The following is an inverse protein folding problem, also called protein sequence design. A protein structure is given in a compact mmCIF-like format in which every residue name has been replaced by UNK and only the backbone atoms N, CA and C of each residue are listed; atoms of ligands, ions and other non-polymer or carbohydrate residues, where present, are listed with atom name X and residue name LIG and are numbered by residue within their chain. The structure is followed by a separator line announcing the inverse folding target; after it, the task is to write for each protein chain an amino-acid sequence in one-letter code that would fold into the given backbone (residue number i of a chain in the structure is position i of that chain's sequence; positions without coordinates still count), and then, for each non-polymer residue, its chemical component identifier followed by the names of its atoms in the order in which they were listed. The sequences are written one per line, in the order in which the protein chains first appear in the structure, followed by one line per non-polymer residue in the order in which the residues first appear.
data_IF_078776530441
#
_entry.id   IF_078776530441
#
_cell.length_a   1.000
_cell.length_b   1.000
_cell.length_c   1.000
_cell.angle_alpha   90.00
_cell.angle_beta   90.00
_cell.angle_gamma   90.00
#
_symmetry.space_group_name_H-M   'P 1'
#
loop_
_entity.id
_entity.type
_entity.pdbx_description
1 polymer ?
#
# COMPACT_ATOMS: atom_id res chain seq x y z
N UNK A 1 21.82 -0.81 6.79
CA UNK A 1 20.43 -1.41 5.58
C UNK A 1 20.40 0.35 5.39
N UNK A 2 20.36 1.17 5.27
CA UNK A 2 20.03 2.46 4.72
C UNK A 2 21.31 2.79 3.44
N UNK A 3 22.30 2.66 3.71
CA UNK A 3 23.35 2.88 3.06
C UNK A 3 23.57 1.67 1.55
N UNK A 4 23.74 0.55 2.21
CA UNK A 4 23.76 -0.75 1.19
C UNK A 4 22.16 -0.48 0.23
N UNK A 5 21.06 -0.52 0.70
CA UNK A 5 19.67 -0.30 -0.08
C UNK A 5 19.77 1.10 -0.81
N UNK A 6 19.99 2.08 -0.35
CA UNK A 6 20.42 3.45 -1.14
C UNK A 6 21.54 2.60 -2.45
N UNK A 7 22.47 2.13 -2.48
CA UNK A 7 23.27 1.80 -3.16
C UNK A 7 22.60 0.77 -4.40
N UNK A 8 22.12 -0.21 -4.08
CA UNK A 8 21.05 -0.93 -4.50
C UNK A 8 20.06 -0.22 -5.34
N UNK A 9 19.39 0.59 -4.75
CA UNK A 9 18.33 1.14 -5.96
C UNK A 9 19.29 2.89 -6.88
N UNK A 10 20.23 2.68 -6.85
CA UNK A 10 20.78 4.06 -7.87
C UNK A 10 21.41 2.73 -8.85
N UNK A 11 21.95 1.56 -8.06
CA UNK A 11 22.46 0.93 -9.35
C UNK A 11 21.17 0.05 -9.87
N UNK A 12 19.94 -0.22 -9.58
CA UNK A 12 18.87 -0.72 -10.51
C UNK A 12 18.17 0.05 -11.47
N UNK A 13 18.09 1.28 -10.75
CA UNK A 13 17.53 2.39 -11.40
C UNK A 13 18.45 3.15 -12.98
N UNK A 14 19.75 2.74 -12.68
CA UNK A 14 20.51 2.87 -13.83
C UNK A 14 20.84 2.05 -14.87
N UNK A 15 20.42 0.88 -14.07
CA UNK A 15 20.20 -0.25 -14.97
C UNK A 15 19.16 -0.23 -16.02
N UNK A 16 17.95 0.11 -15.62
CA UNK A 16 16.80 -0.24 -15.84
C UNK A 16 15.87 1.35 -16.65
N UNK A 17 16.17 2.44 -16.15
CA UNK A 17 15.64 3.93 -16.63
C UNK A 17 14.65 4.12 -16.14
N UNK A 18 14.22 3.21 -15.29
CA UNK A 18 12.93 3.65 -14.03
C UNK A 18 13.06 3.85 -13.10
N UNK A 19 12.11 5.01 -12.26
CA UNK A 19 12.30 5.25 -11.13
C UNK A 19 12.38 4.56 -10.51
N UNK A 20 13.02 4.04 -8.64
CA UNK A 20 13.11 2.80 -8.10
C UNK A 20 13.00 3.61 -6.46
N UNK A 21 12.41 2.45 -5.47
CA UNK A 21 12.39 3.34 -4.24
C UNK A 21 12.74 1.94 -3.28
N UNK A 22 13.14 2.26 -2.31
CA UNK A 22 12.40 1.46 -1.07
C UNK A 22 11.74 1.55 0.21
N UNK A 23 11.39 1.24 0.46
CA UNK A 23 10.40 1.97 1.76
C UNK A 23 11.18 1.42 2.96
N UNK A 24 12.45 2.62 3.07
CA UNK A 24 13.24 2.72 4.40
C UNK A 24 12.28 2.75 5.88
N UNK A 25 12.16 1.88 6.54
CA UNK A 25 11.76 2.08 7.60
C UNK A 25 12.25 2.65 9.09
N UNK A 26 11.52 3.87 9.35
CA UNK A 26 11.86 4.78 10.48
C UNK A 26 10.93 4.46 11.48
N UNK A 27 10.33 3.55 12.20
CA UNK A 27 9.56 3.24 13.40
C UNK A 27 10.66 3.04 14.05
N UNK A 28 10.60 3.81 15.63
CA UNK A 28 11.45 3.81 16.46
C UNK A 28 11.20 3.71 17.75
N UNK A 29 12.09 3.65 18.83
CA UNK A 29 11.44 3.22 19.94
C UNK A 29 11.34 4.88 21.15
N UNK A 30 11.62 6.38 20.16
CA UNK A 30 11.85 7.45 20.46
C UNK A 30 10.90 7.96 19.47
N UNK A 31 10.49 9.01 19.70
CA UNK A 31 10.49 10.27 18.44
C UNK A 31 12.07 10.73 17.69
N UNK A 32 12.82 11.03 18.37
CA UNK A 32 14.04 11.40 18.23
C UNK A 32 14.93 10.78 17.20
N UNK A 33 14.82 9.38 17.60
CA UNK A 33 15.16 7.93 16.97
C UNK A 33 14.34 8.19 15.15
N UNK A 34 13.23 8.37 15.02
CA UNK A 34 12.56 8.32 14.54
C UNK A 34 12.91 9.42 13.45
N UNK A 35 13.00 10.50 13.97
CA UNK A 35 13.77 12.06 13.19
C UNK A 35 14.59 11.62 12.57
N UNK A 36 15.72 11.17 13.66
CA UNK A 36 17.07 10.47 13.00
C UNK A 36 17.08 9.67 11.74
N UNK A 37 15.84 8.72 11.64
CA UNK A 37 16.43 8.20 10.46
C UNK A 37 16.01 8.70 9.49
N UNK A 38 14.45 9.11 9.50
CA UNK A 38 14.37 10.00 8.32
C UNK A 38 15.33 10.69 7.70
N UNK A 39 15.75 11.66 8.43
CA UNK A 39 17.13 12.31 8.13
C UNK A 39 18.03 12.04 7.63
N UNK A 40 18.41 10.72 7.97
CA UNK A 40 19.43 10.15 6.98
C UNK A 40 18.97 9.41 5.74
N UNK A 41 17.79 8.68 5.91
CA UNK A 41 16.99 8.53 4.27
C UNK A 41 16.93 9.71 3.40
N UNK A 42 17.01 10.41 3.89
CA UNK A 42 16.67 12.26 3.14
C UNK A 42 18.14 12.28 2.89
N UNK A 43 19.07 12.13 3.92
CA UNK A 43 20.49 12.37 3.23
C UNK A 43 20.72 11.91 2.20
N UNK A 44 20.52 10.44 2.36
CA UNK A 44 20.49 9.28 0.92
C UNK A 44 20.07 9.76 -0.19
N UNK A 45 18.98 10.99 -0.31
CA UNK A 45 18.44 11.25 -1.42
C UNK A 45 16.98 10.10 -1.55
N UNK A 46 16.93 9.60 -0.62
CA UNK A 46 15.72 8.13 -0.78
C UNK A 46 13.92 8.56 -1.12
N UNK A 47 13.43 8.43 -2.07
CA UNK A 47 12.49 8.66 -2.37
C UNK A 47 11.15 8.43 -1.50
N UNK A 48 11.53 7.66 -0.61
CA UNK A 48 10.31 7.31 0.16
C UNK A 48 10.64 6.50 1.43
N UNK A 49 10.00 6.38 2.57
CA UNK A 49 10.22 5.80 3.90
C UNK A 49 8.73 5.06 4.32
N UNK A 50 8.72 4.06 5.43
CA UNK A 50 7.87 3.91 5.96
C UNK A 50 7.99 3.81 7.36
N UNK A 51 6.45 3.91 7.66
CA UNK A 51 6.28 4.09 9.47
C UNK A 51 5.11 3.32 9.76
N UNK A 52 4.88 2.28 11.07
CA UNK A 52 4.07 1.53 11.60
C UNK A 52 2.86 2.09 12.19
N UNK A 53 2.19 2.88 12.39
CA UNK A 53 1.41 3.81 12.73
C UNK A 53 0.68 4.20 14.03
N UNK A 54 0.36 2.74 14.12
CA UNK A 54 -0.55 2.35 15.32
C UNK A 54 0.46 1.65 16.68
N UNK A 55 1.38 1.26 16.16
CA UNK A 55 2.51 0.62 17.12
C UNK A 55 3.72 1.82 17.67
N UNK A 56 4.09 2.92 16.90
CA UNK A 56 4.55 3.89 17.16
C UNK A 56 3.69 4.95 18.13
N UNK A 57 2.47 4.98 17.17
CA UNK A 57 1.09 5.92 17.85
C UNK A 57 1.47 6.81 17.11
N UNK A 58 -0.36 7.91 16.71
CA UNK A 58 -0.53 8.76 16.35
C UNK A 58 0.42 10.06 16.37
N UNK A 59 1.09 10.10 17.29
CA UNK A 59 2.11 11.52 18.06
C UNK A 59 2.89 11.26 17.42
N UNK A 60 3.40 10.13 16.92
CA UNK A 60 4.65 9.94 16.41
C UNK A 60 4.15 9.95 14.99
N UNK A 61 3.79 9.65 13.89
CA UNK A 61 2.71 9.64 12.95
C UNK A 61 2.76 10.85 12.39
N UNK A 62 2.21 11.45 13.02
CA UNK A 62 1.64 13.08 12.58
C UNK A 62 2.89 13.68 12.57
N UNK A 63 3.95 13.95 13.35
CA UNK A 63 5.02 14.35 13.35
C UNK A 63 5.60 13.93 12.16
N UNK A 64 5.88 12.52 11.95
CA UNK A 64 5.88 12.38 10.68
C UNK A 64 5.92 13.21 9.63
N UNK A 65 4.47 13.08 9.28
CA UNK A 65 3.74 13.19 8.10
C UNK A 65 3.92 15.01 8.09
N UNK A 66 4.30 15.54 9.01
CA UNK A 66 4.30 17.21 8.76
C UNK A 66 6.25 17.26 8.62
N UNK A 67 7.31 16.17 9.18
CA UNK A 67 8.26 16.23 8.65
C UNK A 67 8.68 16.03 6.91
N UNK A 68 8.12 14.77 6.86
CA UNK A 68 7.96 14.00 4.93
C UNK A 68 7.34 15.08 4.00
N UNK A 69 6.28 15.74 4.68
CA UNK A 69 5.44 16.81 3.63
C UNK A 69 7.26 18.04 3.64
N UNK A 70 7.08 18.97 4.28
CA UNK A 70 8.39 19.55 4.39
C UNK A 70 9.78 19.36 3.60
N UNK A 71 10.17 18.19 3.65
CA UNK A 71 11.22 17.77 3.08
C UNK A 71 10.94 17.05 1.72
N UNK A 72 9.73 16.58 1.20
CA UNK A 72 9.56 16.06 0.23
C UNK A 72 9.93 14.28 -0.30
N UNK A 73 9.84 13.93 1.13
CA UNK A 73 9.32 12.16 1.26
C UNK A 73 7.90 12.16 1.35
N UNK A 74 8.10 10.69 0.07
CA UNK A 74 6.72 10.25 0.23
C UNK A 74 6.88 9.03 1.48
N UNK A 75 5.37 8.74 1.78
CA UNK A 75 5.33 8.24 3.42
C UNK A 75 4.40 6.48 3.55
N UNK A 76 5.38 5.32 3.13
CA UNK A 76 4.33 4.72 2.42
C UNK A 76 3.87 3.95 4.92
N UNK A 77 2.80 3.84 5.21
CA UNK A 77 1.89 3.27 5.99
C UNK A 77 1.52 1.66 6.19
N UNK A 78 2.21 1.64 7.73
CA UNK A 78 2.28 -0.50 7.63
C UNK A 78 1.40 -0.59 8.76
N UNK A 79 -0.07 -1.16 8.91
CA UNK A 79 -1.03 -1.32 9.96
C UNK A 79 -0.24 -2.23 10.63
N UNK A 80 0.49 -2.72 11.22
CA UNK A 80 1.04 -3.29 12.05
C UNK A 80 0.15 -3.26 13.66
N UNK A 81 -0.47 -4.05 14.19
CA UNK A 81 -1.61 -4.50 15.31
C UNK A 81 -2.64 -4.06 14.56
N UNK A 82 -3.31 -4.05 13.78
CA UNK A 82 -4.75 -3.33 13.13
C UNK A 82 -5.84 -4.62 13.38
N UNK A 83 -5.53 -5.47 13.16
CA UNK A 83 -6.01 -6.93 13.65
C UNK A 83 -6.61 -7.56 15.63
N UNK A 84 -5.58 -6.95 15.83
CA UNK A 84 -5.60 -6.90 17.30
C UNK A 84 -7.03 -6.36 17.96
N UNK A 85 -7.43 -5.16 16.77
CA UNK A 85 -8.32 -4.37 17.32
C UNK A 85 -9.46 -4.40 16.16
N UNK A 86 -9.18 -4.51 14.79
CA UNK A 86 -10.56 -4.72 14.22
C UNK A 86 -10.80 -5.44 13.29
N UNK A 87 -10.47 -6.71 14.06
CA UNK A 87 -10.78 -8.32 13.56
C UNK A 87 -12.50 -9.18 13.93
N UNK A 88 -12.16 -8.71 14.96
CA UNK A 88 -13.71 -9.19 15.84
C UNK A 88 -15.31 -8.24 15.54
N UNK A 89 -16.08 -8.85 15.11
CA UNK A 89 -17.26 -8.21 14.58
C UNK A 89 -18.20 -7.39 16.08
N UNK A 90 -17.80 -7.91 16.98
CA UNK A 90 -18.23 -7.97 18.06
C UNK A 90 -18.14 -6.87 19.10
N UNK A 91 -16.61 -6.24 19.01
CA UNK A 91 -16.01 -5.52 20.13
C UNK A 91 -14.57 -5.25 19.25
N UNK A 92 -14.70 -4.00 19.26
CA UNK A 92 -13.35 -3.31 18.50
C UNK A 92 -14.01 -2.20 17.73
N UNK A 93 -12.79 -1.87 17.21
CA UNK A 93 -12.62 -0.35 16.08
C UNK A 93 -12.31 -1.27 14.73
N UNK A 94 -13.86 -1.11 14.07
CA UNK A 94 -13.30 -1.56 12.55
C UNK A 94 -12.38 -0.88 11.67
N UNK A 95 -11.82 -1.50 10.99
CA UNK A 95 -10.18 -0.72 9.97
C UNK A 95 -10.53 0.08 9.21
N UNK A 96 -11.98 0.83 8.66
CA UNK A 96 -12.41 1.93 7.85
C UNK A 96 -12.72 3.12 8.93
N UNK A 97 -12.50 2.66 10.44
CA UNK A 97 -12.20 4.07 11.10
C UNK A 97 -10.98 4.27 11.29
N UNK A 98 -9.80 3.28 11.28
CA UNK A 98 -8.21 3.31 11.29
C UNK A 98 -7.62 4.11 10.11
N UNK A 99 -8.69 3.75 8.69
CA UNK A 99 -7.89 3.97 7.61
C UNK A 99 -8.41 5.66 7.46
N UNK A 100 -9.89 6.16 7.88
CA UNK A 100 -9.86 7.75 8.21
C UNK A 100 -8.87 8.59 9.32
N UNK A 101 -8.61 7.75 10.38
CA UNK A 101 -7.63 8.29 11.18
C UNK A 101 -6.53 8.50 10.66
N UNK A 102 -6.00 8.11 9.65
CA UNK A 102 -4.49 7.50 8.91
C UNK A 102 -4.44 8.88 8.43
N UNK A 103 -5.81 8.50 7.37
CA UNK A 103 -5.56 9.81 5.95
C UNK A 103 -5.76 11.43 6.44
N UNK A 104 -6.39 11.16 7.67
CA UNK A 104 -5.84 12.94 8.67
C UNK A 104 -4.84 13.14 9.47
N UNK A 105 -4.15 11.68 9.88
CA UNK A 105 -2.95 11.94 10.35
C UNK A 105 -1.49 12.08 9.50
N UNK A 106 -1.93 11.48 8.18
CA UNK A 106 -0.82 11.64 7.17
C UNK A 106 -0.27 10.41 6.70
N UNK A 107 -0.13 10.29 5.63
CA UNK A 107 0.54 8.91 4.87
C UNK A 107 0.00 8.78 3.57
N UNK A 108 0.89 8.75 2.36
CA UNK A 108 0.96 8.32 1.47
C UNK A 108 0.13 6.97 0.58
N UNK A 109 0.69 6.16 1.60
CA UNK A 109 0.69 4.70 0.68
C UNK A 109 -0.46 3.95 2.44
N UNK A 110 -1.06 3.17 2.24
CA UNK A 110 -1.80 2.43 3.75
C UNK A 110 -1.83 0.93 2.98
N UNK A 111 -1.73 -0.08 3.64
CA UNK A 111 -2.15 -1.50 3.65
C UNK A 111 -3.48 -1.68 3.61
N UNK A 112 -4.41 -2.22 2.94
CA UNK A 112 -5.58 -2.45 2.85
C UNK A 112 -6.27 -3.64 2.53
N UNK A 113 -5.26 -4.29 2.13
CA UNK A 113 -5.62 -6.12 2.53
C UNK A 113 -5.60 -6.45 1.12
N UNK A 114 -6.05 -7.66 0.90
CA UNK A 114 -5.89 -8.63 -0.61
C UNK A 114 -7.16 -8.59 -1.13
N UNK A 115 -7.83 -9.39 0.04
CA UNK A 115 -9.46 -9.69 -0.93
C UNK A 115 -9.12 -11.22 -0.52
N UNK A 116 -8.05 -11.61 -1.75
CA UNK A 116 -7.97 -13.03 -2.47
C UNK A 116 -6.73 -13.28 -1.85
N UNK A 117 -5.68 -12.90 -1.08
CA UNK A 117 -4.58 -13.50 -0.06
C UNK A 117 -4.76 -13.79 1.29
N UNK A 118 -3.75 -13.93 1.54
CA UNK A 118 -3.50 -14.93 2.93
C UNK A 118 -4.70 -14.39 4.17
N UNK A 119 -4.64 -12.83 4.34
CA UNK A 119 -5.59 -12.12 5.36
C UNK A 119 -7.04 -11.95 5.08
N UNK A 120 -7.50 -12.09 6.32
CA UNK A 120 -9.05 -11.92 6.09
C UNK A 120 -9.31 -10.58 4.78
N UNK A 121 -10.41 -10.60 4.62
CA UNK A 121 -10.92 -9.12 3.71
C UNK A 121 -12.26 -9.78 2.77
N UNK A 122 -13.44 -9.19 3.14
CA UNK A 122 -14.54 -9.19 2.41
C UNK A 122 -14.28 -8.07 1.20
N UNK A 123 -14.85 -8.25 0.36
CA UNK A 123 -14.68 -7.54 -1.27
C UNK A 123 -15.68 -6.65 -0.98
N UNK A 124 -17.11 -6.46 -0.42
CA UNK A 124 -17.57 -4.88 -0.44
C UNK A 124 -17.20 -4.17 0.68
N UNK A 125 -16.71 -4.77 1.61
CA UNK A 125 -16.58 -3.96 2.54
C UNK A 125 -14.90 -3.24 2.42
N UNK A 126 -14.08 -4.15 1.86
CA UNK A 126 -12.73 -4.05 1.39
C UNK A 126 -13.05 -2.87 0.58
N UNK A 127 -13.40 -2.89 -0.43
CA UNK A 127 -14.14 -1.37 -1.87
C UNK A 127 -14.28 -0.52 -0.75
N UNK A 128 -15.19 -0.49 0.43
CA UNK A 128 -16.23 0.52 0.52
C UNK A 128 -14.94 1.43 1.35
N UNK A 129 -13.87 0.65 2.54
CA UNK A 129 -12.97 1.40 3.05
C UNK A 129 -11.92 1.90 2.13
N UNK A 130 -11.98 1.26 1.13
CA UNK A 130 -10.64 2.21 0.15
C UNK A 130 -11.04 3.36 -0.73
N UNK A 131 -12.35 3.47 -1.03
CA UNK A 131 -13.25 4.69 -1.54
C UNK A 131 -13.29 6.15 -0.57
N UNK A 132 -13.41 5.43 0.65
CA UNK A 132 -13.11 6.28 2.17
C UNK A 132 -11.60 6.80 2.06
N UNK A 133 -10.67 6.08 1.64
CA UNK A 133 -9.68 6.60 1.17
C UNK A 133 -8.79 7.21 0.11
N UNK A 134 -9.43 7.37 -1.10
CA UNK A 134 -9.26 7.41 -2.05
C UNK A 134 -9.96 8.98 -2.89
N UNK A 135 -11.24 8.65 -2.55
CA UNK A 135 -12.35 9.61 -3.18
C UNK A 135 -12.34 10.91 -2.37
N UNK A 136 -12.83 11.73 -2.65
CA UNK A 136 -13.19 13.23 -1.79
C UNK A 136 -14.66 12.88 -1.45
N UNK A 137 -15.95 12.49 -1.79
CA UNK A 137 -16.73 12.55 -1.53
C UNK A 137 -16.92 10.66 -1.47
N UNK A 138 -17.81 10.22 -0.58
CA UNK A 138 -18.25 8.68 -0.25
C UNK A 138 -19.35 9.08 0.35
N UNK A 139 -20.85 8.80 -0.72
CA UNK A 139 -22.32 8.36 -0.09
C UNK A 139 -22.15 7.09 0.97
N UNK A 140 -23.30 7.61 2.04
CA UNK A 140 -23.47 6.58 2.54
C UNK A 140 -24.35 5.38 1.90
N UNK A 141 -23.67 4.58 2.27
CA UNK A 141 -23.49 2.96 1.89
C UNK A 141 -23.34 1.46 2.70
N UNK A 142 -24.62 0.87 3.18
CA UNK A 142 -24.74 0.37 4.21
C UNK A 142 -24.11 -1.08 3.71
N UNK A 143 -24.24 -1.48 2.75
CA UNK A 143 -23.81 -2.75 1.88
C UNK A 143 -22.59 -2.65 1.88
N UNK A 144 -21.86 -1.66 1.71
CA UNK A 144 -20.61 -1.54 1.87
C UNK A 144 -19.58 -0.95 3.42
N UNK A 145 -20.54 -1.51 4.41
CA UNK A 145 -20.15 -0.51 5.72
C UNK A 145 -20.15 0.47 6.11
N UNK A 146 -20.43 1.59 5.04
CA UNK A 146 -20.29 2.80 5.01
C UNK A 146 -21.79 3.42 5.41
N UNK A 147 -21.35 4.18 6.78
CA UNK A 147 -22.49 4.18 7.80
C UNK A 147 -23.08 5.72 7.57
N UNK A 148 -21.57 6.91 7.21
CA UNK A 148 -22.17 8.19 7.31
C UNK A 148 -21.70 8.66 5.90
N UNK A 149 -22.19 9.60 4.85
CA UNK A 149 -21.37 9.97 4.06
C UNK A 149 -20.64 10.83 4.68
N UNK A 150 -19.44 10.89 3.98
CA UNK A 150 -17.81 11.26 4.24
C UNK A 150 -17.62 12.65 3.11
N UNK A 151 -17.09 13.64 3.12
CA UNK A 151 -17.07 14.48 2.55
C UNK A 151 -15.37 14.81 3.18
N UNK A 152 -14.43 15.43 2.05
CA UNK A 152 -12.79 15.37 2.46
C UNK A 152 -12.25 16.90 2.20
N UNK A 153 -13.29 17.59 1.83
CA UNK A 153 -13.13 18.85 1.22
C UNK A 153 -11.18 19.33 0.28
N UNK A 154 -11.32 18.22 -0.14
CA UNK A 154 -9.86 18.29 -1.28
C UNK A 154 -8.46 17.82 -0.95
N UNK A 155 -8.90 17.32 0.59
CA UNK A 155 -7.93 16.39 1.38
C UNK A 155 -7.29 15.46 0.64
N UNK A 156 -5.75 15.07 -0.22
CA UNK A 156 -5.53 14.19 -0.96
C UNK A 156 -5.86 12.89 -0.54
N UNK A 157 -6.13 12.03 -1.29
CA UNK A 157 -6.03 10.75 -1.31
C UNK A 157 -5.10 10.27 -0.69
N UNK A 158 -5.08 9.13 -0.46
CA UNK A 158 -4.05 7.37 0.30
C UNK A 158 -4.12 5.99 -1.08
N UNK A 159 -3.28 6.07 -1.26
CA UNK A 159 -2.69 4.69 -2.38
C UNK A 159 -3.02 3.60 -1.47
N UNK A 160 -3.97 2.60 -1.95
CA UNK A 160 -4.72 1.53 -0.84
C UNK A 160 -3.16 0.61 -1.35
N UNK A 161 -2.42 -0.25 -0.90
CA UNK A 161 -1.60 -1.06 -0.91
C UNK A 161 -1.93 -2.19 -0.71
N UNK A 162 -2.26 -3.40 -1.35
CA UNK A 162 -2.79 -4.76 -1.34
C UNK A 162 -1.24 -5.48 -1.51
N UNK A 163 -1.16 -6.55 -0.03
CA UNK A 163 -0.47 -6.98 0.49
C UNK A 163 -0.47 -8.24 1.28
N UNK A 164 0.59 -9.23 0.92
CA UNK A 164 0.01 -10.21 1.50
C UNK A 164 -0.44 -11.84 0.76
N UNK A 165 0.34 -12.97 0.86
CA UNK A 165 0.35 -13.98 0.36
C UNK A 165 -0.49 -14.11 -1.33
N UNK A 166 0.01 -12.92 -1.92
CA UNK A 166 -0.48 -12.59 -3.62
C UNK A 166 1.14 -13.27 -4.16
N UNK A 167 0.03 -13.47 -5.77
CA UNK A 167 1.14 -14.42 -6.66
C UNK A 167 0.27 -13.96 -8.40
N UNK A 168 1.54 -14.42 -9.09
CA UNK A 168 0.77 -14.07 -10.61
C UNK A 168 -0.49 -14.29 -11.08
N UNK A 169 -1.30 -15.55 -10.00
CA UNK A 169 -2.69 -15.73 -10.91
C UNK A 169 -3.97 -14.86 -9.87
N UNK A 170 -3.27 -14.32 -9.12
CA UNK A 170 -4.02 -12.89 -8.66
C UNK A 170 -4.16 -12.05 -9.07
N UNK A 171 -3.38 -11.41 -10.22
CA UNK A 171 -3.02 -9.96 -11.10
C UNK A 171 -4.38 -9.87 -11.27
N UNK A 172 -5.09 -10.55 -12.29
CA UNK A 172 -5.99 -10.21 -12.97
C UNK A 172 -7.71 -10.02 -11.75
N UNK A 173 -7.44 -10.62 -10.65
CA UNK A 173 -8.34 -10.16 -9.72
C UNK A 173 -8.16 -8.80 -9.10
N UNK A 174 -6.95 -8.91 -8.29
CA UNK A 174 -6.37 -7.31 -7.69
C UNK A 174 -6.34 -5.89 -8.62
N UNK A 175 -6.24 -6.35 -10.15
CA UNK A 175 -6.25 -4.95 -11.09
C UNK A 175 -7.83 -4.70 -11.41
N UNK A 176 -8.69 -5.62 -11.32
CA UNK A 176 -10.16 -5.77 -11.25
C UNK A 176 -10.77 -4.73 -9.82
N UNK A 177 -10.10 -5.60 -9.13
CA UNK A 177 -10.53 -4.64 -7.69
C UNK A 177 -9.81 -3.73 -7.23
N UNK A 178 -8.78 -3.20 -7.07
CA UNK A 178 -7.89 -1.89 -6.53
C UNK A 178 -7.90 -0.86 -7.98
N UNK A 179 -7.84 -1.37 -8.99
CA UNK A 179 -7.33 -0.20 -10.37
C UNK A 179 -5.81 0.12 -10.49
N UNK A 180 -5.65 1.40 -10.81
CA UNK A 180 -4.67 1.71 -11.20
C UNK A 180 -3.93 2.08 -10.23
N UNK A 181 -4.86 3.47 -9.04
CA UNK A 181 -4.04 3.93 -8.36
C UNK A 181 -3.85 3.26 -6.60
N UNK A 182 -3.35 1.95 -6.96
CA UNK A 182 -2.95 1.20 -6.11
C UNK A 182 -1.37 0.25 -6.21
N UNK A 183 -0.56 0.05 -5.12
CA UNK A 183 0.28 -0.92 -5.14
C UNK A 183 0.02 -1.94 -4.24
N UNK A 184 0.52 -3.01 -5.29
CA UNK A 184 0.10 -4.71 -5.64
C UNK A 184 1.67 -4.96 -4.84
N UNK A 185 1.76 -5.58 -3.84
CA UNK A 185 3.30 -6.27 -3.00
C UNK A 185 3.46 -7.74 -3.03
N UNK A 186 4.04 -8.59 -3.93
CA UNK A 186 4.51 -9.45 -3.85
C UNK A 186 5.67 -9.44 -3.78
N UNK A 187 6.26 -9.91 -1.69
CA UNK A 187 6.98 -10.71 -0.84
C UNK A 187 7.29 -12.04 -1.57
N UNK A 188 6.76 -12.95 -0.89
CA UNK A 188 6.81 -14.11 -1.21
C UNK A 188 6.79 -15.14 -3.00
N UNK A 189 5.79 -13.94 -3.20
CA UNK A 189 5.66 -14.18 -5.00
C UNK A 189 6.36 -13.63 -5.60
N UNK A 190 7.58 -13.15 -4.89
CA UNK A 190 8.85 -12.50 -6.27
C UNK A 190 9.83 -13.44 -5.81
N UNK A 191 10.26 -13.15 -4.11
CA UNK A 191 11.75 -13.97 -3.81
C UNK A 191 11.56 -15.44 -3.44
N UNK A 192 10.62 -16.77 -3.54
CA UNK A 192 9.97 -17.52 -4.31
C UNK A 192 10.10 -17.94 -5.55
N UNK A 193 10.31 -16.73 -6.63
CA UNK A 193 10.60 -17.48 -7.85
C UNK A 193 11.78 -18.46 -8.33
N UNK A 194 11.60 -19.73 -8.81
CA UNK A 194 12.56 -21.08 -8.93
C UNK A 194 13.78 -20.32 -9.88
N UNK A 195 13.83 -19.27 -10.11
CA UNK A 195 14.68 -18.25 -10.89
C UNK A 195 15.31 -17.12 -10.55
N UNK A 196 15.05 -16.75 -8.81
CA UNK A 196 15.23 -15.46 -8.18
C UNK A 196 14.43 -14.23 -7.98
N UNK A 197 15.11 -13.41 -7.66
CA UNK A 197 14.22 -12.69 -7.46
C UNK A 197 13.93 -11.70 -9.26
N UNK A 198 15.30 -11.42 -9.42
CA UNK A 198 14.96 -10.75 -11.17
C UNK A 198 13.85 -11.17 -11.72
N UNK A 199 14.12 -12.57 -12.13
CA UNK A 199 12.85 -13.37 -12.65
C UNK A 199 11.74 -13.25 -12.54
N UNK A 200 11.79 -13.19 -11.15
CA UNK A 200 10.09 -13.43 -10.33
C UNK A 200 9.59 -11.56 -10.09
N UNK A 201 10.42 -10.66 -10.11
CA UNK A 201 9.77 -9.41 -10.12
C UNK A 201 9.54 -9.25 -11.82
N UNK A 202 10.09 -9.63 -12.54
CA UNK A 202 10.15 -9.84 -14.36
C UNK A 202 8.70 -10.58 -14.22
N UNK A 203 8.51 -11.43 -13.58
CA UNK A 203 7.25 -12.72 -13.75
C UNK A 203 5.65 -11.25 -13.45
N UNK A 204 5.99 -10.77 -12.35
CA UNK A 204 5.12 -9.85 -11.77
C UNK A 204 4.97 -8.72 -12.28
N UNK A 205 6.11 -8.02 -12.91
CA UNK A 205 5.68 -7.08 -14.05
C UNK A 205 4.84 -7.59 -15.39
N UNK A 206 5.34 -8.40 -15.65
CA UNK A 206 4.06 -8.54 -17.49
C UNK A 206 3.46 -9.34 -16.75
N UNK A 207 2.80 -10.21 -15.93
CA UNK A 207 1.31 -10.22 -15.31
C UNK A 207 0.74 -9.08 -15.36
N UNK A 208 1.31 -8.11 -14.60
CA UNK A 208 0.20 -6.58 -14.47
C UNK A 208 0.70 -5.95 -15.73
N UNK A 209 1.05 -6.24 -16.96
CA UNK A 209 1.10 -5.08 -17.57
C UNK A 209 -0.01 -5.88 -18.73
N UNK A 210 0.26 -7.36 -19.24
CA UNK A 210 -0.42 -8.06 -19.43
C UNK A 210 -2.26 -7.78 -19.18
N UNK A 211 -2.52 -7.41 -17.59
CA UNK A 211 -4.04 -7.44 -17.25
C UNK A 211 -4.55 -6.21 -17.71
N UNK A 212 -3.22 -5.16 -17.59
CA UNK A 212 -3.63 -3.37 -17.84
C UNK A 212 -3.77 -3.39 -19.39
N UNK A 213 -3.19 -3.87 -20.36
CA UNK A 213 -3.85 -3.94 -21.73
C UNK A 213 -4.68 -5.03 -22.00
N UNK A 214 -5.19 -5.69 -21.49
CA UNK A 214 -6.32 -7.00 -21.52
C UNK A 214 -7.86 -6.10 -21.14
N UNK A 215 -7.54 -5.35 -19.85
CA UNK A 215 -8.88 -4.57 -19.59
C UNK A 215 -8.77 -3.50 -20.49
N UNK A 216 -7.90 -2.38 -20.61
CA UNK A 216 -7.76 -1.52 -21.50
C UNK A 216 -8.67 -1.64 -23.20
N UNK A 217 -7.94 -3.33 -23.67
CA UNK A 217 -8.88 -3.81 -24.95
C UNK A 217 -10.53 -3.85 -24.60
N UNK A 218 -10.83 -4.15 -23.47
CA UNK A 218 -11.77 -4.16 -23.13
C UNK A 218 -12.60 -5.75 -22.78
N UNK A 219 -11.44 -6.49 -22.47
CA UNK A 219 -11.51 -8.12 -21.87
C UNK A 219 -12.13 -7.63 -20.58
N UNK A 220 -12.32 -8.93 -19.85
CA UNK A 220 -13.47 -9.30 -18.83
C UNK A 220 -12.27 -9.74 -17.85
N UNK A 221 -11.43 -9.20 -16.90
CA UNK A 221 -10.56 -9.94 -16.43
C UNK A 221 -11.18 -10.67 -15.10
N UNK A 222 -12.49 -10.73 -14.47
CA UNK A 222 -12.88 -11.44 -13.84
C UNK A 222 -13.54 -12.73 -14.42
N UNK A 223 -13.36 -13.01 -15.72
CA UNK A 223 -13.89 -14.39 -16.41
C UNK A 223 -13.23 -14.89 -17.35
N UNK A 224 -11.71 -13.55 -17.62
CA UNK A 224 -10.80 -14.21 -18.82
C UNK A 224 -9.45 -13.98 -18.16
N UNK A 225 -9.44 -13.07 -17.08
CA UNK A 225 -7.98 -13.30 -16.33
C UNK A 225 -7.01 -14.72 -16.44
N UNK A 226 -7.52 -15.69 -16.49
CA UNK A 226 -6.46 -16.81 -16.17
C UNK A 226 -5.76 -17.69 -17.81
N UNK A 227 -6.56 -16.82 -18.63
CA UNK A 227 -6.46 -16.64 -20.62
C UNK A 227 -5.59 -15.72 -20.90
N UNK A 228 -6.09 -14.66 -19.63
CA UNK A 228 -4.59 -13.32 -19.92
C UNK A 228 -3.22 -13.86 -19.42
N UNK A 229 -3.72 -14.92 -18.21
CA UNK A 229 -2.53 -15.40 -17.84
C UNK A 229 -1.34 -16.41 -18.28
N UNK A 230 -1.88 -16.66 -19.23
CA UNK A 230 -1.60 -18.25 -20.21
C UNK A 230 -0.76 -17.72 -21.22
#
# INVERSE_FOLDING_TARGET
RFLFVADAIHKSQAETGEIKGHYLNVTAPTCEEMLKRAEYAKELNMPIIMHDYLTAGFTANTTLARWCRDNGLLLHIHRAMHAVIDRQKNHGIHFRVLAKALRLSGGDHIHTGTVVGKLEGERGITMGFVDLLRENYVEQDKSRGIYFTQDWASLPGVMAVASGGIHVWHMPALVEIFGDDSVLQFGGGTLGHPWGNAPGATANRVALEACIQARNEGRNLAREGNDVIR
#
